data_IF_431173740632
#
_entry.id   IF_431173740632
#
_cell.length_a   1.000
_cell.length_b   1.000
_cell.length_c   1.000
_cell.angle_alpha   90.00
_cell.angle_beta   90.00
_cell.angle_gamma   90.00
#
_symmetry.space_group_name_H-M   'P 1'
#
loop_
_entity.id
_entity.type
_entity.pdbx_description
1 polymer ?
#
# COMPACT_ATOMS: atom_id res chain seq x y z
N UNK A 1 8.23 14.77 -3.15
CA UNK A 1 6.75 14.07 -2.87
C UNK A 1 7.39 13.68 -1.28
N UNK A 2 6.34 13.60 -0.19
CA UNK A 2 6.40 13.49 1.25
C UNK A 2 6.06 11.88 1.76
N UNK A 3 7.38 10.60 1.19
CA UNK A 3 6.61 9.45 1.95
C UNK A 3 6.45 9.30 3.39
N UNK A 4 5.20 9.28 3.78
CA UNK A 4 4.92 8.85 4.88
C UNK A 4 5.47 7.22 5.65
N UNK A 5 4.97 7.35 6.93
CA UNK A 5 5.86 6.29 7.92
C UNK A 5 4.30 5.74 7.60
N UNK A 6 4.44 3.50 7.17
CA UNK A 6 3.66 3.01 7.35
C UNK A 6 2.58 2.90 8.72
N UNK A 7 1.76 2.88 9.21
CA UNK A 7 1.06 2.64 9.77
C UNK A 7 0.79 1.12 10.34
N UNK A 8 1.19 1.32 11.84
CA UNK A 8 1.08 -0.12 12.00
C UNK A 8 0.25 -0.36 13.33
N UNK A 9 -0.32 -1.36 13.40
CA UNK A 9 -1.47 -1.24 14.52
C UNK A 9 -1.35 -3.28 15.24
N UNK A 10 -1.70 -2.98 16.45
CA UNK A 10 -1.30 -4.40 17.35
C UNK A 10 -2.67 -5.31 16.67
N UNK A 11 -3.54 -4.85 16.60
CA UNK A 11 -4.83 -6.14 16.15
C UNK A 11 -4.52 -6.16 14.76
N UNK A 12 -3.91 -5.42 13.86
CA UNK A 12 -3.41 -6.24 12.37
C UNK A 12 -2.25 -6.40 12.71
N UNK A 13 -1.48 -6.82 13.84
CA UNK A 13 0.13 -7.52 13.50
C UNK A 13 -0.58 -9.07 13.98
N UNK A 14 -1.58 -9.24 14.93
CA UNK A 14 -2.01 -10.30 15.17
C UNK A 14 -3.12 -11.13 14.61
N UNK A 15 -3.26 -10.24 13.61
CA UNK A 15 -3.77 -11.33 12.01
C UNK A 15 -2.89 -12.29 11.61
N UNK A 16 -3.20 -13.03 11.09
CA UNK A 16 -2.76 -14.50 10.37
C UNK A 16 -1.91 -13.82 9.08
N UNK A 17 -0.38 -13.89 8.71
CA UNK A 17 0.58 -13.24 8.15
C UNK A 17 0.58 -13.26 6.98
N UNK A 18 -0.18 -12.51 6.09
CA UNK A 18 -0.89 -12.73 4.48
C UNK A 18 -1.81 -13.12 4.43
N UNK A 19 -2.81 -13.05 5.28
CA UNK A 19 -3.87 -13.24 5.13
C UNK A 19 -5.09 -12.40 4.64
N UNK A 20 -6.00 -12.75 3.76
CA UNK A 20 -6.48 -11.64 2.80
C UNK A 20 -7.07 -9.91 4.24
N UNK A 21 -8.27 -10.68 5.25
CA UNK A 21 -8.14 -10.06 6.14
C UNK A 21 -7.03 -9.03 6.60
N UNK A 22 -5.76 -9.42 7.05
CA UNK A 22 -4.80 -8.47 7.16
C UNK A 22 -4.46 -7.56 5.98
N UNK A 23 -4.24 -7.89 4.94
CA UNK A 23 -3.73 -6.66 4.09
C UNK A 23 -5.04 -6.06 3.92
N UNK A 24 -6.21 -6.67 3.50
CA UNK A 24 -7.06 -5.10 3.64
C UNK A 24 -7.05 -4.34 4.82
N UNK A 25 -6.91 -4.75 5.65
CA UNK A 25 -7.28 -3.86 7.64
C UNK A 25 -5.57 -3.34 7.04
N UNK A 26 -4.40 -3.68 6.83
CA UNK A 26 -3.33 -2.34 6.03
C UNK A 26 -3.70 -2.03 5.16
N UNK A 27 -4.22 -2.36 4.28
CA UNK A 27 -4.48 -0.87 3.40
C UNK A 27 -5.43 -0.13 3.38
N UNK A 28 -6.57 -0.59 4.42
CA UNK A 28 -7.60 0.81 5.10
C UNK A 28 -6.81 1.55 6.03
N UNK A 29 -6.22 1.10 6.86
CA UNK A 29 -5.21 1.83 7.75
C UNK A 29 -4.22 2.94 6.92
N UNK A 30 -3.78 2.67 5.87
CA UNK A 30 -2.92 3.29 4.88
C UNK A 30 -3.56 3.88 3.99
N UNK A 31 -4.71 4.29 3.69
CA UNK A 31 -5.55 5.01 2.69
C UNK A 31 -4.86 6.86 2.77
N UNK A 32 -4.90 7.43 1.61
CA UNK A 32 -4.75 8.76 1.26
C UNK A 32 -3.28 9.11 2.43
N UNK A 33 -2.52 8.06 1.82
CA UNK A 33 -0.80 8.48 2.21
C UNK A 33 0.02 7.48 1.42
N UNK A 34 0.65 8.17 1.13
CA UNK A 34 2.18 7.43 0.07
C UNK A 34 2.54 6.73 1.17
N UNK A 35 3.26 5.77 0.63
CA UNK A 35 3.89 4.90 1.75
C UNK A 35 4.87 4.03 0.90
N UNK A 36 5.59 3.41 1.53
CA UNK A 36 6.71 2.82 0.70
C UNK A 36 6.49 1.12 0.83
N UNK A 37 6.21 0.91 -0.28
CA UNK A 37 5.37 -0.58 -0.32
C UNK A 37 6.19 -1.64 -0.07
N UNK A 38 7.46 -1.60 0.50
CA UNK A 38 8.26 -2.96 0.85
C UNK A 38 7.76 -2.95 2.50
N UNK A 39 7.79 -1.89 3.10
CA UNK A 39 7.05 -1.41 4.11
C UNK A 39 5.76 -1.82 4.84
N UNK A 40 4.48 -1.58 3.60
CA UNK A 40 3.50 -1.95 3.68
C UNK A 40 3.23 -4.01 3.71
N UNK A 41 3.99 -3.96 2.71
CA UNK A 41 4.10 -5.67 2.29
C UNK A 41 4.74 -6.08 3.89
N UNK A 42 5.34 -5.41 4.81
CA UNK A 42 6.18 -6.40 5.71
C UNK A 42 5.20 -5.87 6.93
N UNK A 43 4.54 -5.31 7.08
CA UNK A 43 3.31 -5.16 8.08
C UNK A 43 2.07 -6.34 7.65
N UNK A 44 2.24 -6.47 6.09
CA UNK A 44 0.99 -7.51 5.61
C UNK A 44 1.25 -8.80 6.31
N UNK A 45 2.53 -9.27 6.71
CA UNK A 45 3.40 -10.15 6.88
C UNK A 45 3.95 -10.95 5.48
N UNK A 46 4.00 -10.26 4.50
CA UNK A 46 4.52 -10.52 3.43
C UNK A 46 5.94 -10.23 2.70
N UNK A 47 6.40 -10.81 1.46
CA UNK A 47 8.28 -10.39 1.20
C UNK A 47 7.59 -9.47 -0.54
N UNK A 48 8.32 -8.23 -0.42
CA UNK A 48 8.40 -8.24 -2.37
C UNK A 48 8.13 -8.89 -3.25
N UNK A 49 8.16 -10.55 -2.82
CA UNK A 49 8.29 -10.91 -4.13
C UNK A 49 6.03 -11.33 -4.39
N UNK A 50 6.03 -11.10 -2.92
CA UNK A 50 3.85 -11.53 -2.39
C UNK A 50 3.68 -10.22 -3.56
N UNK A 51 4.10 -9.11 -3.62
CA UNK A 51 3.40 -7.51 -4.17
C UNK A 51 2.51 -7.84 -5.60
N UNK A 52 2.47 -8.48 -6.37
CA UNK A 52 2.02 -8.23 -7.62
C UNK A 52 0.37 -9.18 -6.79
N UNK A 53 0.16 -10.46 -6.43
CA UNK A 53 -0.67 -11.07 -5.75
C UNK A 53 -1.36 -10.07 -4.74
N UNK A 54 -0.92 -8.89 -3.52
CA UNK A 54 -1.31 -8.05 -2.71
C UNK A 54 -1.94 -6.89 -3.90
N UNK A 55 -1.29 -6.87 -4.89
CA UNK A 55 -1.84 -5.69 -6.24
C UNK A 55 -3.39 -5.98 -6.66
N UNK A 56 -3.86 -7.23 -6.83
CA UNK A 56 -4.54 -8.48 -7.20
C UNK A 56 -5.63 -8.67 -6.09
N UNK A 57 -5.40 -8.40 -4.55
CA UNK A 57 -6.22 -8.14 -3.93
C UNK A 57 -6.59 -7.35 -3.81
N UNK A 58 -5.92 -6.02 -3.84
CA UNK A 58 -6.57 -4.71 -3.72
C UNK A 58 -7.10 -3.89 -5.00
N UNK A 59 -6.82 -4.71 -5.77
CA UNK A 59 -7.83 -3.94 -6.92
C UNK A 59 -9.18 -4.75 -6.86
N UNK A 60 -9.46 -6.63 -6.47
CA UNK A 60 -10.80 -6.46 -6.20
C UNK A 60 -11.58 -5.70 -4.78
N UNK A 61 -11.12 -4.87 -4.08
CA UNK A 61 -11.46 -3.81 -3.24
C UNK A 61 -12.54 -2.66 -3.87
N UNK A 62 -12.00 -2.31 -4.83
CA UNK A 62 -12.30 -0.97 -5.60
C UNK A 62 -11.43 -0.10 -5.13
N UNK A 63 -10.18 0.17 -4.63
CA UNK A 63 -9.21 1.16 -4.15
C UNK A 63 -8.66 1.41 -5.61
N UNK A 64 -8.29 2.80 -5.94
CA UNK A 64 -7.47 3.41 -6.74
C UNK A 64 -6.30 2.92 -6.41
N UNK A 65 -4.66 2.40 -7.21
CA UNK A 65 -3.82 2.30 -6.77
C UNK A 65 -2.98 3.10 -7.37
N UNK A 66 -1.92 3.46 -7.08
CA UNK A 66 -1.08 4.41 -7.36
C UNK A 66 0.63 4.17 -7.39
N UNK A 67 1.45 3.91 -7.71
CA UNK A 67 2.81 3.03 -7.81
C UNK A 67 3.60 4.39 -8.29
N UNK A 68 4.71 4.34 -7.79
CA UNK A 68 5.88 5.40 -7.95
C UNK A 68 7.13 4.80 -7.74
N UNK A 69 8.44 5.88 -8.01
CA UNK A 69 9.42 5.25 -7.83
C UNK A 69 10.08 6.54 -6.94
N UNK A 70 10.64 6.55 -5.90
CA UNK A 70 11.26 7.51 -5.51
C UNK A 70 12.46 7.62 -4.71
N UNK A 71 13.56 7.76 -5.54
CA UNK A 71 15.02 7.46 -5.79
C UNK A 71 15.14 5.79 -5.80
N UNK A 72 15.54 4.99 -4.65
CA UNK A 72 15.79 3.40 -4.56
C UNK A 72 14.69 3.19 -3.80
N UNK A 73 13.35 3.93 -3.82
CA UNK A 73 11.79 3.41 -3.13
C UNK A 73 11.14 3.35 -3.43
N UNK A 74 10.24 2.10 -3.98
CA UNK A 74 9.31 1.29 -4.45
C UNK A 74 8.02 2.22 -3.16
N UNK A 75 6.93 3.30 -3.87
CA UNK A 75 6.25 3.70 -3.30
C UNK A 75 4.91 3.25 -3.45
N UNK A 76 3.43 3.17 -2.78
CA UNK A 76 2.52 3.24 -2.75
C UNK A 76 1.21 4.13 -2.38
N UNK A 77 0.61 4.38 -3.09
CA UNK A 77 -0.31 5.20 -3.00
C UNK A 77 -1.75 4.37 -2.84
N UNK A 78 -2.86 4.38 -2.21
CA UNK A 78 -4.15 3.84 -1.95
C UNK A 78 -5.42 4.78 -1.52
N UNK A 79 -6.09 4.97 -2.47
CA UNK A 79 -7.42 5.80 -1.90
C UNK A 79 -8.51 5.16 -2.27
N UNK A 80 -9.81 5.66 -2.32
CA UNK A 80 -11.34 5.59 -2.74
C UNK A 80 -11.33 5.80 -4.19
N UNK A 81 -10.77 5.92 -4.94
CA UNK A 81 -11.15 7.17 -6.35
C UNK A 81 -10.17 8.33 -6.49
N UNK A 82 -9.49 8.68 -5.37
CA UNK A 82 -8.57 10.40 -5.53
C UNK A 82 -7.22 9.47 -5.78
N UNK A 83 -6.49 10.98 -6.34
CA UNK A 83 -5.46 10.78 -7.07
C UNK A 83 -4.20 11.22 -5.88
N UNK A 84 -3.19 10.93 -5.84
CA UNK A 84 -2.02 11.73 -4.61
C UNK A 84 -1.90 13.26 -4.60
N UNK A 85 -2.71 13.48 -3.66
CA UNK A 85 -2.37 15.13 -3.44
C UNK A 85 -0.64 15.62 -3.32
N UNK A 86 -0.11 14.87 -4.48
CA UNK A 86 1.76 15.45 -4.03
C UNK A 86 1.93 16.38 -5.02
N UNK A 87 2.50 17.71 -5.50
CA UNK A 87 2.90 18.49 -6.69
C UNK A 87 3.79 17.24 -7.31
N UNK A 88 4.79 17.00 -6.74
CA UNK A 88 5.78 15.87 -7.35
C UNK A 88 5.79 14.27 -7.39
N UNK A 89 4.16 14.02 -7.31
CA UNK A 89 3.80 12.38 -7.42
C UNK A 89 3.92 12.57 -8.61
N UNK A 90 5.26 11.33 -9.47
CA UNK A 90 5.21 10.84 -10.63
C UNK A 90 5.42 9.40 -10.41
N UNK A 91 3.50 8.83 -10.97
CA UNK A 91 3.60 7.40 -11.03
C UNK A 91 2.67 7.10 -12.24
N UNK A 92 2.54 5.68 -11.94
CA UNK A 92 1.46 5.08 -12.78
C UNK A 92 -0.04 4.76 -11.53
N UNK A 93 -0.89 4.73 -12.51
CA UNK A 93 -2.56 3.76 -11.96
C UNK A 93 -1.84 2.50 -12.11
N UNK A 94 -2.53 1.89 -11.02
CA UNK A 94 -2.25 -0.06 -11.10
C UNK A 94 -4.07 0.15 -11.52
N UNK A 95 -4.56 -0.45 -12.63
CA UNK A 95 -5.38 -0.41 -13.76
C UNK A 95 -6.28 0.95 -13.03
#
# INVERSE_FOLDING_TARGET
MRIKAVLRDSDILSMEPGSKERIVATANKNKGRIVNFGSLLKVMGLKLKDRVRVLEILEQLGLSIWLANEGDQHVIFLSDGEEPDEPDFQGYRWS
#
